data_IF_897163836995
#
_entry.id   IF_897163836995
#
_cell.length_a   1.000
_cell.length_b   1.000
_cell.length_c   1.000
_cell.angle_alpha   90.00
_cell.angle_beta   90.00
_cell.angle_gamma   90.00
#
_symmetry.space_group_name_H-M   'P 1'
#
loop_
_entity.id
_entity.type
_entity.pdbx_description
1 polymer ?
#
# COMPACT_ATOMS: atom_id res chain seq x y z
N UNK A 1 -16.01 -24.03 -9.65
CA UNK A 1 -14.94 -23.44 -8.63
C UNK A 1 -14.17 -22.84 -9.07
N UNK A 2 -13.45 -21.75 -9.66
CA UNK A 2 -12.10 -21.28 -9.87
C UNK A 2 -11.26 -21.90 -9.05
N UNK A 3 -9.93 -22.14 -9.36
CA UNK A 3 -8.67 -22.64 -8.30
C UNK A 3 -8.50 -21.65 -7.64
N UNK A 4 -8.21 -20.34 -8.62
CA UNK A 4 -7.91 -18.79 -7.92
C UNK A 4 -8.56 -18.03 -6.88
N UNK A 5 -10.20 -18.87 -6.71
CA UNK A 5 -10.62 -17.92 -5.92
C UNK A 5 -10.81 -18.53 -4.83
N UNK A 6 -10.77 -19.92 -4.23
CA UNK A 6 -10.23 -20.62 -3.09
C UNK A 6 -9.44 -20.05 -2.07
N UNK A 7 -7.82 -19.43 -3.29
CA UNK A 7 -6.96 -19.14 -2.40
C UNK A 7 -7.58 -17.68 -1.91
N UNK A 8 -8.24 -16.32 -2.30
CA UNK A 8 -8.75 -15.25 -2.29
C UNK A 8 -9.25 -15.70 -0.60
N UNK A 9 -10.33 -16.69 -0.51
CA UNK A 9 -10.88 -16.51 0.76
C UNK A 9 -9.94 -17.47 1.96
N UNK A 10 -9.15 -18.18 1.73
CA UNK A 10 -8.31 -18.73 2.46
C UNK A 10 -6.99 -17.65 3.21
N UNK A 11 -6.85 -16.77 2.32
CA UNK A 11 -5.83 -15.74 2.69
C UNK A 11 -7.00 -14.50 3.61
N UNK A 12 -7.76 -14.31 3.01
CA UNK A 12 -8.53 -13.64 3.99
C UNK A 12 -8.82 -13.60 5.29
N UNK A 13 -9.11 -15.10 5.44
CA UNK A 13 -9.22 -16.00 7.05
C UNK A 13 -7.89 -16.05 7.93
N UNK A 14 -7.15 -15.98 6.91
CA UNK A 14 -5.50 -16.05 7.75
C UNK A 14 -5.53 -14.79 7.95
N UNK A 15 -5.81 -13.43 7.39
CA UNK A 15 -5.87 -11.70 7.40
C UNK A 15 -6.93 -11.37 8.73
N UNK A 16 -7.77 -12.16 8.73
CA UNK A 16 -9.26 -11.87 9.82
C UNK A 16 -8.62 -12.05 11.26
N UNK A 17 -7.92 -13.57 11.39
CA UNK A 17 -7.41 -14.14 12.75
C UNK A 17 -6.25 -13.28 12.95
N UNK A 18 -5.64 -12.39 12.00
CA UNK A 18 -4.12 -11.79 12.16
C UNK A 18 -4.21 -10.46 13.05
N UNK A 19 -5.47 -9.85 12.01
CA UNK A 19 -6.13 -8.05 12.73
C UNK A 19 -7.19 -8.78 13.81
N UNK A 20 -7.52 -9.72 14.10
CA UNK A 20 -8.49 -9.81 15.29
C UNK A 20 -7.47 -9.93 16.32
N UNK A 21 -6.06 -10.83 16.54
CA UNK A 21 -5.13 -10.30 17.14
C UNK A 21 -4.45 -8.98 17.57
N UNK A 22 -4.26 -8.76 16.37
CA UNK A 22 -3.82 -7.08 15.91
C UNK A 22 -4.51 -5.87 17.03
N UNK A 23 -5.86 -6.38 16.78
CA UNK A 23 -6.80 -5.33 17.64
C UNK A 23 -6.71 -5.48 19.14
N UNK A 24 -5.88 -6.18 19.73
CA UNK A 24 -6.34 -6.06 20.76
C UNK A 24 -5.30 -5.52 21.72
N UNK A 25 -4.01 -5.00 21.29
CA UNK A 25 -3.49 -3.87 21.98
C UNK A 25 -2.34 -3.46 20.79
N UNK A 26 -2.07 -2.11 21.01
CA UNK A 26 -1.22 -1.38 19.62
C UNK A 26 0.31 -1.38 20.15
N UNK A 27 1.11 -1.87 18.88
CA UNK A 27 2.62 -1.35 19.00
C UNK A 27 3.06 -0.22 20.11
N UNK A 28 3.50 -0.58 20.55
CA UNK A 28 4.59 0.61 21.38
C UNK A 28 5.88 1.51 20.51
N UNK A 29 6.65 -0.13 19.78
CA UNK A 29 7.77 1.61 18.54
C UNK A 29 8.12 0.76 17.51
N UNK A 30 6.83 0.22 16.68
CA UNK A 30 6.63 0.14 15.11
C UNK A 30 5.93 1.47 14.47
N UNK A 31 6.04 2.01 13.76
CA UNK A 31 5.41 3.21 12.82
C UNK A 31 4.05 3.05 12.72
N UNK A 32 3.06 4.26 12.03
CA UNK A 32 2.09 4.11 12.18
C UNK A 32 2.11 4.46 10.47
N UNK A 33 1.06 3.69 10.04
CA UNK A 33 0.81 4.26 8.28
C UNK A 33 -0.01 5.99 8.55
N UNK A 34 0.99 6.75 7.45
CA UNK A 34 0.44 8.05 7.95
C UNK A 34 0.60 8.62 6.59
N UNK A 35 0.05 10.09 6.18
CA UNK A 35 0.17 10.92 5.09
C UNK A 35 1.23 10.95 5.35
N UNK A 36 1.64 12.32 6.63
CA UNK A 36 3.30 12.69 6.74
C UNK A 36 4.04 11.74 6.93
N UNK A 37 4.26 10.65 7.30
CA UNK A 37 5.33 9.87 7.19
C UNK A 37 5.47 8.90 5.86
N UNK A 38 4.61 8.31 5.70
CA UNK A 38 5.01 7.62 3.71
C UNK A 38 4.89 8.63 2.69
N UNK A 39 4.06 9.99 2.47
CA UNK A 39 4.05 11.06 1.80
C UNK A 39 4.84 12.06 1.71
N UNK A 40 4.67 12.86 2.67
CA UNK A 40 5.20 13.78 3.03
C UNK A 40 7.05 13.92 3.75
N UNK A 41 7.12 12.90 4.31
CA UNK A 41 8.30 12.75 4.54
C UNK A 41 9.12 11.80 3.26
N UNK A 42 8.29 11.38 2.12
CA UNK A 42 9.32 10.54 1.50
C UNK A 42 9.79 11.81 0.63
N UNK A 43 8.54 12.39 0.23
CA UNK A 43 9.03 13.42 -0.66
C UNK A 43 9.66 14.78 -0.54
N UNK A 44 9.85 14.69 0.46
CA UNK A 44 10.49 15.54 1.40
C UNK A 44 12.06 15.22 0.84
N UNK A 45 12.58 13.87 1.26
CA UNK A 45 13.96 13.30 1.36
C UNK A 45 14.21 13.22 0.04
N UNK A 46 13.24 12.77 -0.92
CA UNK A 46 13.68 12.82 -2.17
C UNK A 46 14.18 14.47 -2.90
N UNK A 47 13.62 15.11 -2.46
CA UNK A 47 13.75 16.66 -2.69
C UNK A 47 14.77 17.15 -2.93
N UNK A 48 15.15 17.46 -0.67
CA UNK A 48 16.23 17.66 -0.04
C UNK A 48 17.55 17.07 -0.50
N UNK A 49 17.76 15.67 -0.95
CA UNK A 49 18.59 14.82 -1.32
C UNK A 49 18.80 14.68 -3.05
N UNK A 50 18.28 15.60 -3.38
CA UNK A 50 18.40 15.66 -5.51
C UNK A 50 18.25 14.59 -5.75
N UNK A 51 17.35 13.64 -5.74
CA UNK A 51 17.54 12.36 -6.41
C UNK A 51 16.50 12.67 -7.44
N UNK A 52 15.84 14.07 -7.62
CA UNK A 52 15.17 14.47 -8.62
C UNK A 52 15.83 14.74 -9.55
N UNK A 53 15.84 14.51 -11.14
CA UNK A 53 16.88 15.13 -12.27
C UNK A 53 16.20 16.03 -12.76
N UNK A 54 16.97 17.20 -12.26
CA UNK A 54 16.63 18.80 -12.49
C UNK A 54 15.44 19.34 -13.56
N UNK A 55 15.64 18.57 -14.62
CA UNK A 55 14.66 19.00 -15.82
C UNK A 55 13.23 18.03 -15.58
N UNK A 56 12.98 17.03 -14.30
CA UNK A 56 11.80 16.33 -13.78
C UNK A 56 10.94 17.31 -12.50
N UNK A 57 12.02 17.90 -11.57
CA UNK A 57 12.25 18.48 -10.71
C UNK A 57 10.65 19.47 -10.46
N UNK A 58 10.52 20.48 -11.62
CA UNK A 58 9.19 21.02 -11.18
C UNK A 58 7.84 20.21 -11.74
N UNK A 59 7.96 19.23 -12.27
CA UNK A 59 6.71 18.20 -13.04
C UNK A 59 6.40 17.36 -11.20
N UNK A 60 7.63 16.86 -10.64
CA UNK A 60 7.50 16.21 -9.79
C UNK A 60 6.86 17.04 -8.65
N UNK A 61 7.37 17.74 -8.25
CA UNK A 61 6.97 18.89 -7.10
C UNK A 61 5.41 19.80 -7.24
N UNK A 62 5.15 19.78 -8.24
CA UNK A 62 3.68 19.82 -8.26
C UNK A 62 2.68 18.55 -8.22
N UNK A 63 3.26 17.70 -9.46
CA UNK A 63 2.32 16.74 -8.99
C UNK A 63 2.17 16.27 -7.79
N UNK A 64 3.03 15.83 -7.22
CA UNK A 64 3.71 15.06 -5.82
C UNK A 64 2.70 15.97 -4.42
N UNK A 65 2.53 17.82 -4.37
CA UNK A 65 2.17 18.30 -3.79
C UNK A 65 0.53 18.15 -4.40
N UNK A 66 -0.19 18.28 -5.27
CA UNK A 66 -1.58 17.87 -5.85
C UNK A 66 -2.04 16.49 -5.07
N UNK A 67 -1.13 15.46 -5.46
CA UNK A 67 -1.17 13.88 -4.69
C UNK A 67 -1.83 14.11 -3.54
N UNK A 68 -1.09 14.78 -2.49
CA UNK A 68 -0.93 14.87 -1.37
C UNK A 68 -1.92 15.22 -0.72
N UNK A 69 -1.97 16.44 -1.19
CA UNK A 69 -3.28 17.46 -0.56
C UNK A 69 -4.47 16.82 -1.15
N UNK A 70 -4.58 15.99 -1.95
CA UNK A 70 -5.50 14.97 -2.64
C UNK A 70 -6.14 13.84 -1.25
N UNK A 71 -4.96 12.95 -1.04
CA UNK A 71 -4.82 11.86 -0.48
C UNK A 71 -5.34 12.40 0.87
N UNK A 72 -4.73 13.65 1.25
CA UNK A 72 -5.31 13.73 2.88
C UNK A 72 -6.18 14.46 3.15
N UNK A 73 -6.98 14.52 1.90
CA UNK A 73 -8.48 14.96 2.07
C UNK A 73 -9.14 13.49 2.21
N UNK A 74 -8.90 12.47 1.48
CA UNK A 74 -9.64 10.88 0.91
C UNK A 74 -9.44 10.62 2.55
N UNK A 75 -8.04 10.69 3.45
CA UNK A 75 -7.65 10.02 4.87
C UNK A 75 -8.77 10.84 5.55
N UNK A 76 -8.56 12.10 5.66
CA UNK A 76 -9.33 12.79 6.75
C UNK A 76 -11.27 12.38 6.56
N UNK A 77 -11.36 12.57 5.14
CA UNK A 77 -12.78 11.90 4.64
C UNK A 77 -13.49 10.36 5.45
N UNK A 78 -12.29 9.29 5.59
CA UNK A 78 -12.37 8.03 6.25
C UNK A 78 -12.42 8.09 7.07
N UNK A 79 -13.64 6.90 7.65
CA UNK A 79 -13.55 6.38 9.09
C UNK A 79 -12.88 5.64 9.53
N UNK A 80 -11.37 5.37 9.52
CA UNK A 80 -10.79 4.46 9.26
C UNK A 80 -11.15 3.40 10.94
N UNK A 81 -11.91 3.59 11.90
CA UNK A 81 -11.83 2.72 13.10
C UNK A 81 -10.46 2.82 13.63
N UNK A 82 -10.82 1.63 14.70
CA UNK A 82 -9.09 1.48 15.23
C UNK A 82 -7.98 1.14 14.71
N UNK A 83 -7.16 1.91 14.46
CA UNK A 83 -5.63 1.01 14.03
C UNK A 83 -5.51 -0.27 14.89
N UNK A 84 -4.82 -1.17 14.02
CA UNK A 84 -4.60 -2.60 13.90
C UNK A 84 -3.37 -2.63 13.47
N UNK A 85 -2.61 -3.55 14.57
CA UNK A 85 -1.34 -4.32 14.21
C UNK A 85 -1.24 -5.03 12.78
N UNK A 86 -0.72 -4.44 11.92
CA UNK A 86 -0.52 -4.97 10.38
C UNK A 86 0.88 -5.57 10.02
N UNK A 87 0.48 -6.81 9.02
CA UNK A 87 2.00 -7.11 8.35
C UNK A 87 2.16 -6.06 7.74
N UNK A 88 1.92 -5.17 6.80
CA UNK A 88 2.53 -4.02 6.48
C UNK A 88 2.60 -3.99 5.29
N UNK A 89 3.10 -4.90 4.52
CA UNK A 89 3.45 -5.35 2.97
C UNK A 89 2.85 -6.66 2.84
N UNK A 90 1.77 -7.17 2.78
CA UNK A 90 0.67 -8.33 3.08
C UNK A 90 1.13 -8.07 1.07
N UNK A 91 1.70 -8.46 0.25
CA UNK A 91 1.18 -8.78 -1.31
C UNK A 91 1.80 -10.37 -1.40
N UNK A 92 1.43 -10.94 -2.70
CA UNK A 92 1.36 -12.21 -3.11
C UNK A 92 2.69 -12.87 -2.98
N UNK A 93 4.10 -12.21 -3.17
CA UNK A 93 5.45 -12.78 -2.71
C UNK A 93 5.38 -12.85 -1.12
N UNK A 94 5.16 -12.45 -0.27
CA UNK A 94 5.22 -12.71 0.87
C UNK A 94 3.74 -13.90 1.90
N UNK A 95 3.50 -14.26 0.34
CA UNK A 95 2.40 -15.54 0.95
C UNK A 95 3.18 -16.85 0.36
N UNK A 96 3.54 -17.75 1.29
CA UNK A 96 3.65 -19.25 1.09
C UNK A 96 2.56 -20.18 0.89
N UNK A 97 2.67 -21.34 -0.18
CA UNK A 97 1.38 -21.94 0.20
C UNK A 97 2.12 -23.60 0.71
N UNK A 98 1.57 -24.11 1.46
CA UNK A 98 0.90 -25.45 2.07
C UNK A 98 0.11 -26.44 2.20
N UNK A 99 -0.31 -26.25 3.43
CA UNK A 99 -2.13 -26.63 3.42
C UNK A 99 -2.43 -25.82 3.84
N UNK A 100 -2.24 -24.39 3.59
CA UNK A 100 -3.30 -23.22 3.67
C UNK A 100 -2.51 -22.02 3.26
N UNK A 101 -2.22 -20.73 2.94
CA UNK A 101 -1.76 -19.47 3.17
C UNK A 101 -0.71 -19.51 4.46
N UNK A 102 0.60 -19.06 4.43
CA UNK A 102 1.34 -18.85 5.13
C UNK A 102 1.97 -17.33 5.21
N UNK A 103 1.74 -16.20 5.91
CA UNK A 103 2.41 -14.86 5.68
C UNK A 103 3.87 -15.11 6.74
N UNK A 104 4.82 -14.73 5.37
CA UNK A 104 6.70 -14.42 5.94
C UNK A 104 6.50 -12.99 5.50
N UNK A 105 7.61 -12.52 6.14
CA UNK A 105 8.64 -11.22 5.78
C UNK A 105 7.64 -10.29 6.82
N UNK A 106 7.64 -10.11 8.09
CA UNK A 106 6.88 -9.23 9.26
C UNK A 106 7.74 -8.36 9.72
N UNK A 107 8.85 -7.91 8.72
CA UNK A 107 9.94 -6.49 9.32
C UNK A 107 8.98 -5.28 9.10
N UNK A 108 8.26 -5.15 7.85
CA UNK A 108 7.58 -3.89 8.07
C UNK A 108 6.06 -3.67 8.27
N UNK A 109 5.85 -4.41 9.89
CA UNK A 109 5.03 -4.34 10.36
C UNK A 109 4.66 -2.79 11.42
N UNK A 110 3.36 -2.18 11.19
CA UNK A 110 2.95 -1.10 11.49
C UNK A 110 1.52 -1.26 11.61
N UNK A 111 1.51 0.01 12.10
CA UNK A 111 -0.20 0.18 12.84
C UNK A 111 -1.07 1.35 11.57
N UNK A 112 -1.71 0.66 11.35
CA UNK A 112 -2.96 0.97 10.04
C UNK A 112 -3.95 0.63 9.78
N UNK A 113 -4.82 0.88 9.33
CA UNK A 113 -6.41 0.36 8.65
C UNK A 113 -6.18 -1.07 7.54
N UNK A 114 -7.10 -1.84 8.14
CA UNK A 114 -7.02 -2.98 7.95
C UNK A 114 -6.86 -3.24 6.24
N UNK A 115 -7.68 -2.71 5.27
CA UNK A 115 -7.50 -2.49 3.94
C UNK A 115 -5.53 -2.47 3.17
N UNK A 116 -4.39 -2.41 4.43
CA UNK A 116 -3.66 -1.89 3.78
C UNK A 116 -3.28 -3.65 3.78
N UNK A 117 -3.55 -4.52 4.34
CA UNK A 117 -3.25 -6.10 4.27
C UNK A 117 -3.93 -6.82 2.98
N UNK A 118 -4.91 -6.16 2.42
CA UNK A 118 -5.70 -6.26 1.29
C UNK A 118 -5.93 -5.98 0.22
N UNK A 119 -5.29 -4.69 -0.16
CA UNK A 119 -5.54 -3.81 -1.60
C UNK A 119 -4.61 -4.57 -2.08
N UNK A 120 -3.62 -4.64 -1.82
CA UNK A 120 -1.74 -5.33 -2.51
C UNK A 120 -2.41 -6.86 -3.03
N UNK A 121 -3.36 -7.51 -2.91
CA UNK A 121 -3.50 -9.17 -2.95
C UNK A 121 -4.38 -8.85 -4.19
N UNK A 122 -5.10 -7.53 -4.60
CA UNK A 122 -6.08 -7.53 -5.73
C UNK A 122 -5.48 -7.09 -7.00
N UNK A 123 -5.49 -8.06 -8.00
CA UNK A 123 -4.96 -7.54 -9.55
C UNK A 123 -6.01 -7.95 -10.94
N UNK A 124 -5.59 -7.14 -11.56
CA UNK A 124 -6.52 -7.41 -12.77
C UNK A 124 -7.46 -5.81 -13.07
N UNK A 125 -8.20 -6.20 -13.82
CA UNK A 125 -9.77 -5.18 -14.41
C UNK A 125 -10.28 -5.30 -12.91
N UNK A 126 -11.36 -4.14 -13.08
CA UNK A 126 -11.93 -3.54 -11.57
C UNK A 126 -12.81 -4.93 -11.44
N UNK A 127 -13.74 -5.68 -12.41
CA UNK A 127 -14.46 -6.46 -12.37
C UNK A 127 -13.46 -7.56 -11.59
N UNK A 128 -12.37 -7.96 -11.92
CA UNK A 128 -11.74 -9.05 -11.19
C UNK A 128 -11.20 -8.89 -9.94
N UNK A 129 -10.55 -7.70 -9.83
CA UNK A 129 -10.79 -6.61 -8.23
C UNK A 129 -11.47 -7.14 -7.20
N UNK A 130 -12.67 -6.50 -8.05
CA UNK A 130 -13.92 -6.99 -7.36
C UNK A 130 -14.67 -8.16 -6.66
N UNK A 131 -14.38 -8.70 -7.57
CA UNK A 131 -14.59 -10.21 -7.50
C UNK A 131 -13.24 -10.87 -6.25
N UNK A 132 -12.23 -10.69 -6.39
CA UNK A 132 -11.30 -11.30 -5.63
C UNK A 132 -10.99 -10.70 -4.11
N UNK A 133 -11.87 -9.21 -4.28
CA UNK A 133 -12.11 -8.38 -2.72
C UNK A 133 -13.53 -9.17 -2.20
N UNK A 134 -14.34 -9.65 -2.95
CA UNK A 134 -15.52 -10.12 -2.49
C UNK A 134 -15.38 -11.47 -1.73
N UNK A 135 -14.35 -12.35 -2.31
CA UNK A 135 -13.90 -13.50 -1.79
C UNK A 135 -13.28 -13.55 -0.72
N UNK A 136 -11.91 -12.15 -0.58
CA UNK A 136 -11.01 -12.07 0.51
C UNK A 136 -11.85 -11.60 1.88
N UNK A 137 -13.50 -10.80 1.48
CA UNK A 137 -14.08 -10.47 2.77
C UNK A 137 -14.33 -11.61 3.31
N UNK A 138 -15.32 -12.23 2.43
CA UNK A 138 -16.08 -13.26 2.86
C UNK A 138 -15.31 -14.58 3.97
N UNK A 139 -13.62 -14.19 3.80
CA UNK A 139 -13.20 -15.64 4.30
C UNK A 139 -12.54 -14.50 5.80
N UNK A 140 -12.20 -13.03 5.57
CA UNK A 140 -11.81 -12.34 6.38
C UNK A 140 -12.83 -11.90 7.73
N UNK A 141 -14.63 -12.13 7.69
CA UNK A 141 -15.58 -11.63 8.25
C UNK A 141 -15.41 -12.75 9.00
N UNK A 142 -14.92 -14.16 8.97
CA UNK A 142 -15.02 -15.05 9.95
C UNK A 142 -14.16 -14.83 10.65
N UNK A 143 -13.41 -13.70 11.05
CA UNK A 143 -12.62 -13.81 12.53
C UNK A 143 -12.59 -11.81 13.02
N UNK A 144 -13.18 -11.05 12.06
CA UNK A 144 -13.22 -9.83 12.35
C UNK A 144 -13.53 -9.13 11.29
N UNK A 145 -14.06 -8.20 11.58
CA UNK A 145 -15.43 -6.80 10.90
C UNK A 145 -14.57 -6.41 10.15
N UNK A 146 -15.12 -6.25 8.83
CA UNK A 146 -14.23 -5.35 7.81
C UNK A 146 -15.00 -4.06 7.57
N UNK A 147 -14.69 -2.68 8.01
CA UNK A 147 -14.89 -1.46 7.84
C UNK A 147 -14.85 -1.12 6.24
N UNK A 148 -16.28 -1.09 5.93
CA UNK A 148 -16.26 -1.03 4.24
C UNK A 148 -15.81 0.28 3.78
N UNK A 149 -16.06 1.60 4.77
CA UNK A 149 -15.14 2.76 4.68
C UNK A 149 -13.58 2.71 4.37
N UNK A 150 -12.90 1.75 4.60
CA UNK A 150 -11.34 1.88 4.27
C UNK A 150 -11.49 1.58 2.55
N UNK A 151 -12.19 0.94 1.98
CA UNK A 151 -11.97 1.14 0.47
C UNK A 151 -11.91 2.33 -0.42
N UNK A 152 -12.17 3.47 0.59
CA UNK A 152 -11.56 4.48 0.04
C UNK A 152 -10.12 4.90 0.11
N UNK A 153 -9.53 4.17 0.71
CA UNK A 153 -8.16 4.45 1.00
C UNK A 153 -7.25 3.96 0.02
N UNK A 154 -7.88 2.63 -0.71
CA UNK A 154 -7.19 1.68 -1.70
C UNK A 154 -6.17 2.25 -2.70
N UNK A 155 -6.59 3.61 -2.99
CA UNK A 155 -5.56 4.42 -4.08
C UNK A 155 -4.86 5.29 -3.64
N UNK A 156 -5.41 5.77 -2.09
CA UNK A 156 -4.35 6.64 -1.18
C UNK A 156 -3.11 5.61 -1.14
N UNK A 157 -3.51 4.57 -0.66
CA UNK A 157 -2.49 3.84 -0.05
C UNK A 157 -1.32 3.18 -1.09
N UNK A 158 -2.31 3.05 -2.36
CA UNK A 158 -0.91 2.68 -3.21
C UNK A 158 0.13 3.99 -3.97
N UNK A 159 -0.78 5.16 -3.91
CA UNK A 159 0.05 6.33 -4.12
C UNK A 159 1.21 6.50 -3.37
N UNK A 160 1.11 6.38 -1.67
CA UNK A 160 1.70 6.39 -0.82
C UNK A 160 2.90 5.19 -0.56
N UNK A 161 2.67 3.86 -1.29
CA UNK A 161 3.53 3.41 -0.91
C UNK A 161 4.38 3.26 -2.34
N UNK A 162 3.96 3.74 -3.80
CA UNK A 162 4.54 4.42 -4.82
C UNK A 162 5.97 5.44 -4.04
N UNK A 163 5.81 6.75 -3.66
CA UNK A 163 6.12 7.37 -2.76
C UNK A 163 7.50 7.03 -1.78
N UNK A 164 6.68 6.27 -0.92
CA UNK A 164 7.90 5.32 -0.08
C UNK A 164 8.31 4.79 -0.49
N UNK A 165 8.40 3.55 -1.33
CA UNK A 165 9.12 2.62 -1.97
C UNK A 165 10.71 3.57 -2.68
N UNK A 166 10.11 4.65 -3.72
CA UNK A 166 10.92 5.64 -4.47
C UNK A 166 12.31 5.90 -2.61
N UNK A 167 11.33 6.68 -1.77
CA UNK A 167 12.45 6.85 -0.84
C UNK A 167 12.74 6.24 -0.16
N UNK A 168 12.51 4.73 -0.07
CA UNK A 168 13.52 3.41 1.01
C UNK A 168 14.43 3.54 0.29
N UNK A 169 14.36 3.23 -1.25
CA UNK A 169 15.72 2.90 -2.47
C UNK A 169 16.81 4.22 -1.77
N UNK A 170 15.94 4.96 -1.92
CA UNK A 170 17.32 6.52 -2.15
C UNK A 170 17.60 6.70 -0.45
N UNK A 171 16.77 6.04 0.98
CA UNK A 171 17.06 6.14 2.02
C UNK A 171 18.85 5.61 2.00
N UNK A 172 18.76 4.38 0.87
CA UNK A 172 19.99 3.35 1.51
C UNK A 172 20.72 3.58 0.16
N UNK A 173 20.96 4.34 -0.59
CA UNK A 173 21.50 4.24 -1.73
C UNK A 173 22.79 3.86 -1.88
N UNK A 174 23.60 4.46 -0.91
CA UNK A 174 24.91 4.99 -0.18
C UNK A 174 25.49 3.35 0.20
N UNK A 175 24.79 2.62 0.56
CA UNK A 175 25.25 1.41 0.25
C UNK A 175 25.43 0.66 -0.91
N UNK A 176 26.71 0.20 -1.31
CA UNK A 176 26.84 -0.82 -2.30
C UNK A 176 25.93 -2.00 -2.84
N UNK A 177 25.84 -2.25 -1.63
CA UNK A 177 24.87 -3.82 -2.30
C UNK A 177 23.00 -3.07 -2.95
N UNK A 178 22.73 -1.99 -2.42
CA UNK A 178 21.59 -1.34 -3.37
C UNK A 178 21.47 -0.97 -4.65
N UNK A 179 22.62 -0.37 -5.17
CA UNK A 179 23.40 0.03 -7.02
C UNK A 179 23.27 -1.16 -7.27
N UNK A 180 23.87 -2.25 -6.80
CA UNK A 180 23.85 -3.62 -7.74
C UNK A 180 22.16 -4.53 -7.59
N UNK A 181 21.96 -4.38 -6.60
CA UNK A 181 20.47 -4.99 -6.28
C UNK A 181 19.35 -3.99 -7.30
N UNK A 182 19.19 -2.92 -7.27
CA UNK A 182 18.68 -2.12 -7.65
C UNK A 182 18.90 -1.01 -9.50
N UNK A 183 20.05 -1.92 -10.32
CA UNK A 183 20.55 -0.81 -11.19
C UNK A 183 19.79 0.11 -11.74
N UNK A 184 18.62 -0.43 -11.70
CA UNK A 184 17.63 0.96 -12.69
C UNK A 184 16.90 1.89 -12.22
N UNK A 185 17.07 1.90 -10.49
CA UNK A 185 16.76 2.78 -9.61
C UNK A 185 17.60 4.15 -9.79
N UNK A 186 17.16 5.34 -9.85
CA UNK A 186 17.79 6.54 -9.79
C UNK A 186 18.73 7.14 -11.36
N UNK A 187 17.66 6.32 -12.32
CA UNK A 187 18.04 7.09 -13.25
C UNK A 187 16.78 7.81 -14.19
N UNK A 188 17.12 8.34 -15.55
CA UNK A 188 16.34 9.33 -15.92
C UNK A 188 14.59 8.82 -16.17
N UNK A 189 15.37 7.28 -16.48
CA UNK A 189 13.88 6.68 -17.38
C UNK A 189 13.13 5.85 -15.67
N UNK A 190 13.62 5.85 -14.52
CA UNK A 190 13.20 5.61 -13.65
C UNK A 190 12.12 6.51 -13.02
N UNK A 191 12.69 8.01 -13.19
CA UNK A 191 11.80 9.06 -12.81
C UNK A 191 10.57 9.50 -13.50
N UNK A 192 10.99 9.47 -14.91
CA UNK A 192 10.25 9.89 -15.77
C UNK A 192 9.06 8.87 -15.81
N UNK A 193 9.28 7.42 -15.58
CA UNK A 193 8.13 6.67 -15.28
C UNK A 193 7.42 6.38 -14.09
N UNK A 194 8.24 6.90 -12.91
CA UNK A 194 7.56 7.20 -11.89
C UNK A 194 7.04 8.37 -11.85
N UNK A 195 6.65 9.14 -12.38
CA UNK A 195 6.20 10.66 -12.53
C UNK A 195 4.86 10.18 -13.34
N UNK A 196 4.66 9.30 -14.35
CA UNK A 196 3.98 9.08 -15.57
C UNK A 196 3.13 7.39 -14.34
N UNK A 197 3.32 6.83 -13.62
CA UNK A 197 2.77 6.10 -12.60
C UNK A 197 2.00 6.86 -11.72
N UNK A 198 2.25 8.51 -10.67
CA UNK A 198 1.65 9.12 -10.25
C UNK A 198 0.58 9.45 -10.68
N UNK A 199 1.12 10.09 -11.94
CA UNK A 199 -0.12 10.90 -12.59
C UNK A 199 -1.70 9.99 -12.68
N UNK A 200 -0.65 8.93 -13.08
CA UNK A 200 -2.14 7.66 -13.30
C UNK A 200 -2.98 7.48 -12.51
N UNK A 201 -1.96 7.52 -10.87
CA UNK A 201 -2.61 7.43 -9.54
C UNK A 201 -3.62 8.76 -9.00
N UNK A 202 -3.12 10.09 -9.58
CA UNK A 202 -3.92 11.35 -9.11
C UNK A 202 -5.28 10.82 -10.18
N UNK A 203 -5.15 10.00 -11.39
CA UNK A 203 -6.81 9.82 -12.03
C UNK A 203 -7.72 9.10 -11.67
N UNK A 204 -6.79 7.89 -10.57
CA UNK A 204 -7.56 6.48 -10.05
C UNK A 204 -8.30 7.18 -8.70
N UNK A 205 -7.37 8.51 -8.45
CA UNK A 205 -8.21 8.76 -6.96
C UNK A 205 -9.21 8.96 -7.08
N UNK A 206 -9.66 9.91 -8.28
CA UNK A 206 -10.79 9.91 -8.76
C UNK A 206 -11.77 9.19 -9.34
N UNK A 207 -11.52 8.01 -9.54
CA UNK A 207 -12.04 7.29 -9.77
C UNK A 207 -12.97 6.35 -8.99
N UNK A 208 -14.33 5.51 -8.88
CA UNK A 208 -15.62 5.15 -8.24
C UNK A 208 -14.58 4.06 -7.21
N UNK A 209 -14.44 4.15 -5.98
CA UNK A 209 -14.42 3.65 -5.35
C UNK A 209 -15.22 1.81 -5.19
N UNK A 210 -14.01 0.44 -5.02
CA UNK A 210 -14.29 -1.01 -5.28
C UNK A 210 -15.47 -1.22 -4.28
N UNK A 211 -16.45 -1.96 -4.50
CA UNK A 211 -17.47 -1.80 -3.72
C UNK A 211 -17.55 -3.49 -2.75
N UNK A 212 -18.37 -3.75 -1.49
CA UNK A 212 -19.12 -4.60 -1.44
C UNK A 212 -20.18 -4.79 -1.32
N UNK A 213 -20.40 -6.25 -1.94
CA UNK A 213 -22.36 -6.52 -2.74
C UNK A 213 -22.88 -6.21 -1.61
#
# INVERSE_FOLDING_TARGET
QHPRTRGARSIGRTLGQLHSIGARSRFQHRPRLTVAGHGEASRRFLLDNDFIPDELRPAYETLTRDLLARIAQVWRMCDNGPLLRLHGDCHAGNILWREGPLLVDFDDCLAGPAIQDLWMLLSGERAQRQAQLAELIDGYEMFYDFNPAELQLVEALRTLRLMHYSAWLARRWDDPAFPRAFPWFNTPRYWSEQILALREQLAALDEPTLRLF
#
